data_IF_201554940638
#
_entry.id   IF_201554940638
#
_cell.length_a   1.000
_cell.length_b   1.000
_cell.length_c   1.000
_cell.angle_alpha   90.00
_cell.angle_beta   90.00
_cell.angle_gamma   90.00
#
_symmetry.space_group_name_H-M   'P 1'
#
loop_
_entity.id
_entity.type
_entity.pdbx_description
1 polymer ?
#
# COMPACT_ATOMS: atom_id res chain seq x y z
N UNK A 1 -11.67 14.36 -2.70
CA UNK A 1 -13.57 14.04 -2.46
C UNK A 1 -13.97 14.22 -1.31
N UNK A 2 -13.47 14.19 0.48
CA UNK A 2 -13.14 14.35 1.55
C UNK A 2 -14.22 15.23 2.33
N UNK A 3 -12.88 16.38 1.81
CA UNK A 3 -13.19 17.44 1.91
C UNK A 3 -14.98 18.34 1.31
N UNK A 4 -15.31 18.09 -0.19
CA UNK A 4 -16.41 18.34 -0.49
C UNK A 4 -17.75 17.50 0.25
N UNK A 5 -17.46 16.15 0.54
CA UNK A 5 -18.54 16.05 1.40
C UNK A 5 -18.81 16.07 2.44
N UNK A 6 -17.83 16.66 3.25
CA UNK A 6 -18.04 17.04 4.37
C UNK A 6 -18.47 18.47 4.01
N UNK A 7 -18.18 19.71 3.54
CA UNK A 7 -18.37 20.81 3.35
C UNK A 7 -20.54 20.78 3.16
N UNK A 8 -20.85 19.77 3.00
CA UNK A 8 -22.53 18.84 2.40
C UNK A 8 -22.81 18.59 4.27
N UNK A 9 -22.11 17.61 4.58
CA UNK A 9 -22.29 16.80 5.99
C UNK A 9 -22.58 17.28 6.85
N UNK A 10 -21.77 18.15 6.67
CA UNK A 10 -21.53 19.45 8.16
C UNK A 10 -22.83 20.12 8.79
N UNK A 11 -23.48 20.47 7.02
CA UNK A 11 -24.96 21.58 7.57
C UNK A 11 -25.75 20.40 8.42
N UNK A 12 -25.88 19.32 8.53
CA UNK A 12 -26.82 18.60 9.33
C UNK A 12 -26.53 18.60 10.96
N UNK A 13 -27.20 19.14 11.50
CA UNK A 13 -26.97 19.82 13.00
C UNK A 13 -27.71 18.21 13.92
N UNK A 14 -27.95 17.59 13.22
CA UNK A 14 -27.96 15.54 13.81
C UNK A 14 -26.97 15.02 13.85
N UNK A 15 -25.40 15.51 12.76
CA UNK A 15 -24.54 15.01 13.00
C UNK A 15 -24.45 14.33 11.58
N UNK A 16 -23.37 13.12 11.22
CA UNK A 16 -23.44 12.68 10.14
C UNK A 16 -22.53 11.39 10.01
N UNK A 17 -22.41 10.42 9.32
CA UNK A 17 -21.82 9.04 9.06
C UNK A 17 -21.17 9.49 7.73
N UNK A 18 -19.78 9.17 7.57
CA UNK A 18 -19.08 9.75 6.18
C UNK A 18 -17.98 8.18 6.31
N UNK A 19 -18.29 7.34 5.22
CA UNK A 19 -17.30 6.56 5.08
C UNK A 19 -15.77 6.90 3.91
N UNK A 20 -14.75 7.10 3.54
CA UNK A 20 -14.00 7.39 3.25
C UNK A 20 -12.82 6.11 2.39
N UNK A 21 -12.94 5.60 1.50
CA UNK A 21 -12.09 4.71 1.51
C UNK A 21 -11.55 4.71 0.09
N UNK A 22 -9.75 4.05 0.48
CA UNK A 22 -8.95 4.24 -0.57
C UNK A 22 -8.60 2.90 -0.84
N UNK A 23 -9.64 2.81 -1.89
CA UNK A 23 -9.68 1.23 -2.55
C UNK A 23 -8.70 0.84 -3.73
N UNK A 24 -8.07 1.55 -4.24
CA UNK A 24 -6.71 1.63 -5.07
C UNK A 24 -5.53 0.60 -4.36
N UNK A 25 -5.08 1.23 -3.26
CA UNK A 25 -4.39 0.09 -2.32
C UNK A 25 -4.38 -1.27 -3.06
N UNK A 26 -5.81 -1.78 -2.46
CA UNK A 26 -6.18 -3.31 -2.53
C UNK A 26 -5.67 -3.54 -4.06
N UNK A 27 -6.19 -3.09 -4.95
CA UNK A 27 -5.96 -3.29 -6.57
C UNK A 27 -4.48 -3.38 -7.01
N UNK A 28 -4.13 -1.85 -6.80
CA UNK A 28 -2.56 -2.17 -6.50
C UNK A 28 -1.71 -3.08 -6.42
N UNK A 29 -2.00 -3.66 -4.70
CA UNK A 29 -1.27 -5.16 -4.50
C UNK A 29 -1.51 -6.30 -5.19
N UNK A 30 -3.00 -6.31 -5.55
CA UNK A 30 -3.49 -7.28 -6.59
C UNK A 30 -2.20 -7.85 -7.76
N UNK A 31 -1.64 -6.43 -8.13
CA UNK A 31 -0.96 -6.59 -9.71
C UNK A 31 0.66 -6.43 -9.22
N UNK A 32 0.64 -6.62 -7.70
CA UNK A 32 1.87 -6.87 -7.11
C UNK A 32 2.72 -5.23 -7.55
N UNK A 33 1.82 -4.43 -7.57
CA UNK A 33 2.39 -2.74 -7.57
C UNK A 33 2.68 -1.83 -6.40
N UNK A 34 3.45 -2.44 -5.68
CA UNK A 34 3.74 -1.76 -4.47
C UNK A 34 3.93 -0.35 -4.69
N UNK A 35 4.40 0.05 -5.61
CA UNK A 35 4.38 1.78 -5.89
C UNK A 35 3.22 2.23 -5.71
N UNK A 36 2.65 2.17 -6.33
CA UNK A 36 0.84 2.07 -6.39
C UNK A 36 0.38 2.40 -5.51
N UNK A 37 0.38 0.88 -4.97
CA UNK A 37 -0.21 1.04 -3.57
C UNK A 37 -0.15 1.48 -2.11
N UNK A 38 1.04 1.81 -2.25
CA UNK A 38 1.74 3.02 -1.33
C UNK A 38 1.34 4.25 -1.43
N UNK A 39 1.90 5.05 -2.71
CA UNK A 39 1.00 6.05 -3.44
C UNK A 39 -0.37 6.47 -3.11
N UNK A 40 -1.32 5.80 -2.77
CA UNK A 40 -2.47 5.51 -3.07
C UNK A 40 -2.94 5.27 -1.52
N UNK A 41 -1.87 4.96 -0.59
CA UNK A 41 -1.90 5.21 1.01
C UNK A 41 -1.72 6.22 1.23
N UNK A 42 -0.67 7.55 0.34
CA UNK A 42 -0.51 8.05 1.52
C UNK A 42 -1.74 9.21 0.69
N UNK A 43 -2.32 8.63 -0.20
CA UNK A 43 -3.97 9.59 -0.83
C UNK A 43 -4.67 9.81 0.26
N UNK A 44 -4.74 8.10 0.63
CA UNK A 44 -5.63 8.13 2.10
C UNK A 44 -5.43 8.89 3.31
N UNK A 45 -4.23 8.75 3.49
CA UNK A 45 -4.09 9.47 4.35
C UNK A 45 -3.98 10.71 4.58
N UNK A 46 -3.51 11.49 3.63
CA UNK A 46 -3.79 12.90 2.86
C UNK A 46 -5.64 13.24 3.79
N UNK A 47 -6.20 12.44 3.26
CA UNK A 47 -7.64 12.42 3.49
C UNK A 47 -8.07 12.12 4.51
N UNK A 48 -7.71 11.50 5.76
CA UNK A 48 -7.76 11.19 7.08
C UNK A 48 -6.98 12.58 7.28
N UNK A 49 -6.33 13.35 7.61
CA UNK A 49 -5.67 14.38 7.93
C UNK A 49 -6.93 15.89 7.00
N UNK A 50 -6.70 15.80 6.31
CA UNK A 50 -7.81 17.06 5.56
C UNK A 50 -9.37 16.56 6.39
N UNK A 51 -9.95 15.29 6.84
CA UNK A 51 -10.69 15.24 7.52
C UNK A 51 -10.84 15.75 8.81
N UNK A 52 -9.39 15.33 9.89
CA UNK A 52 -9.10 15.50 11.30
C UNK A 52 -9.15 17.67 11.21
N UNK A 53 -8.66 18.06 9.56
CA UNK A 53 -8.51 19.55 10.35
C UNK A 53 -9.92 20.11 10.00
N UNK A 54 -10.86 19.45 9.20
CA UNK A 54 -12.40 19.87 9.23
C UNK A 54 -13.42 19.61 10.32
N UNK A 55 -13.01 18.69 11.14
CA UNK A 55 -14.08 18.19 12.49
C UNK A 55 -13.75 18.81 13.96
N UNK A 56 -14.70 18.82 15.14
CA UNK A 56 -13.82 18.96 16.03
C UNK A 56 -13.76 17.38 16.54
N UNK A 57 -12.53 17.00 17.09
CA UNK A 57 -12.47 15.87 17.69
C UNK A 57 -13.23 15.62 19.23
N UNK A 58 -13.56 16.48 19.35
CA UNK A 58 -14.76 16.46 20.76
C UNK A 58 -15.86 15.68 20.53
N UNK A 59 -16.17 15.35 19.61
CA UNK A 59 -17.52 15.50 19.17
C UNK A 59 -17.71 14.45 17.87
N UNK A 60 -16.49 14.19 17.02
CA UNK A 60 -16.66 13.45 16.37
C UNK A 60 -15.25 11.88 16.33
N UNK A 61 -15.89 10.74 16.46
CA UNK A 61 -14.97 9.94 16.50
C UNK A 61 -14.33 9.31 15.04
N UNK A 62 -13.05 9.23 14.58
CA UNK A 62 -12.83 8.87 13.59
C UNK A 62 -11.84 7.88 13.44
N UNK A 63 -12.20 7.02 12.95
CA UNK A 63 -11.94 5.22 12.56
C UNK A 63 -11.39 5.24 11.58
N UNK A 64 -10.07 4.58 11.64
CA UNK A 64 -9.27 4.20 10.45
C UNK A 64 -8.76 2.74 10.51
N UNK A 65 -9.25 1.79 9.48
CA UNK A 65 -8.98 0.33 9.61
C UNK A 65 -8.83 0.05 8.26
N UNK A 66 -8.53 -1.50 8.19
CA UNK A 66 -8.28 -2.20 6.80
C UNK A 66 -9.23 -3.08 7.18
N UNK A 67 -10.06 -3.81 5.44
CA UNK A 67 -11.33 -5.04 5.66
C UNK A 67 -10.56 -6.02 5.52
N UNK A 68 -9.05 -5.89 4.81
CA UNK A 68 -8.22 -7.30 5.10
C UNK A 68 -6.69 -6.72 4.58
N UNK A 69 -6.18 -7.59 5.20
CA UNK A 69 -4.34 -7.21 4.54
C UNK A 69 -4.18 -7.49 3.22
N UNK A 70 -2.84 -8.01 2.97
CA UNK A 70 -2.12 -8.53 1.38
C UNK A 70 -1.12 -9.49 1.93
N UNK A 71 -0.97 -10.41 0.91
CA UNK A 71 0.04 -11.26 0.99
C UNK A 71 1.58 -10.09 0.52
N UNK A 72 1.60 -9.08 1.31
CA UNK A 72 2.70 -8.11 0.72
C UNK A 72 3.27 -8.40 2.09
N UNK A 73 5.27 -7.94 1.52
CA UNK A 73 6.32 -8.07 3.12
C UNK A 73 7.10 -7.19 2.58
N UNK A 74 7.52 -6.15 3.52
CA UNK A 74 8.66 -5.74 3.66
C UNK A 74 10.12 -6.71 4.40
N UNK A 75 10.95 -7.05 3.42
CA UNK A 75 11.57 -8.33 3.89
C UNK A 75 13.25 -7.85 3.42
N UNK A 76 14.03 -7.83 3.94
CA UNK A 76 15.76 -7.71 4.16
C UNK A 76 15.98 -6.46 5.04
N UNK A 77 16.78 -6.15 5.04
CA UNK A 77 17.73 -5.04 5.66
C UNK A 77 17.88 -3.86 4.76
N UNK A 78 17.28 -2.55 5.24
CA UNK A 78 17.49 -1.59 4.26
C UNK A 78 18.02 -0.49 5.52
N UNK A 79 18.95 0.50 5.09
CA UNK A 79 19.53 1.24 5.91
C UNK A 79 18.27 2.45 6.28
N UNK A 80 18.01 3.21 7.45
CA UNK A 80 16.97 3.59 7.33
C UNK A 80 16.31 5.10 6.33
N UNK A 81 17.78 5.54 5.35
CA UNK A 81 17.30 6.31 4.85
C UNK A 81 17.27 5.86 3.34
N UNK A 82 17.20 4.43 2.64
CA UNK A 82 17.17 3.75 1.34
C UNK A 82 15.97 3.97 1.14
N UNK A 83 15.64 4.13 -0.08
CA UNK A 83 14.59 3.66 -1.07
C UNK A 83 13.90 2.48 -0.44
N UNK A 84 12.69 2.42 -0.24
CA UNK A 84 11.59 1.49 0.05
C UNK A 84 11.23 0.61 -1.11
N UNK A 85 11.38 1.14 -2.48
CA UNK A 85 11.63 0.10 -3.68
C UNK A 85 12.62 -0.08 -4.28
N UNK A 86 13.63 -0.07 -3.57
CA UNK A 86 15.06 -0.81 -3.64
C UNK A 86 15.53 -2.02 -3.20
N UNK A 87 16.92 -2.40 -4.02
CA UNK A 87 17.09 -3.81 -3.25
C UNK A 87 17.73 -3.94 -2.22
N UNK A 88 17.38 -4.89 -1.76
CA UNK A 88 18.28 -5.51 -0.08
C UNK A 88 19.07 -4.90 -0.18
N UNK A 89 19.72 -4.76 1.29
CA UNK A 89 20.76 -4.78 1.01
C UNK A 89 21.85 -6.34 1.27
N UNK A 90 20.85 -7.02 1.30
CA UNK A 90 21.54 -8.58 1.66
C UNK A 90 21.29 -8.82 0.40
N UNK A 91 22.23 -10.20 -0.17
CA UNK A 91 22.39 -11.04 -1.33
C UNK A 91 21.29 -12.42 -0.65
N UNK A 92 20.76 -13.16 -1.54
CA UNK A 92 20.07 -14.28 -1.30
C UNK A 92 21.10 -15.77 -1.51
N UNK A 93 21.41 -16.82 -1.12
CA UNK A 93 21.85 -17.51 -0.80
C UNK A 93 22.51 -18.05 -2.41
N UNK A 94 21.96 -17.67 -3.32
CA UNK A 94 22.31 -17.89 -4.46
C UNK A 94 23.27 -16.63 -5.09
N UNK A 95 23.95 -15.86 -4.23
CA UNK A 95 24.21 -14.63 -4.57
C UNK A 95 23.48 -13.54 -5.39
N UNK A 96 22.14 -13.45 -5.34
CA UNK A 96 21.47 -12.57 -6.28
C UNK A 96 20.99 -11.15 -5.84
N UNK A 97 20.55 -10.08 -6.07
CA UNK A 97 20.14 -9.33 -5.68
C UNK A 97 18.85 -9.60 -5.19
N UNK A 98 17.38 -9.54 -4.11
CA UNK A 98 16.32 -9.12 -4.20
C UNK A 98 15.65 -7.75 -3.70
N UNK A 99 14.39 -7.50 -3.95
CA UNK A 99 13.66 -6.32 -3.61
C UNK A 99 13.16 -5.93 -2.26
N UNK A 100 13.59 -5.21 -1.52
CA UNK A 100 12.79 -4.75 0.08
C UNK A 100 11.48 -5.33 0.17
N UNK A 101 10.50 -5.32 -1.32
CA UNK A 101 9.26 -5.00 -0.98
C UNK A 101 9.43 -6.35 -2.12
N UNK A 102 8.53 -7.48 -1.25
CA UNK A 102 8.26 -8.68 -1.97
C UNK A 102 6.57 -8.92 -1.87
N UNK A 103 6.40 -10.19 -2.55
CA UNK A 103 5.03 -10.72 -2.25
C UNK A 103 4.97 -12.47 -1.81
N UNK A 104 4.07 -12.86 -1.21
CA UNK A 104 3.93 -14.11 -1.25
C UNK A 104 3.07 -14.74 -2.60
N UNK A 105 2.25 -14.56 -2.71
CA UNK A 105 1.43 -14.87 -4.79
C UNK A 105 1.43 -13.38 -4.83
N UNK A 106 0.94 -13.57 -6.50
CA UNK A 106 0.95 -12.84 -7.53
C UNK A 106 1.53 -12.79 -8.67
N UNK A 107 1.12 -12.05 -9.65
CA UNK A 107 1.90 -11.55 -11.08
C UNK A 107 3.49 -11.39 -11.20
N UNK A 108 3.94 -11.10 -10.09
CA UNK A 108 5.34 -10.66 -10.15
C UNK A 108 6.42 -12.19 -10.27
N UNK A 109 5.51 -13.42 -10.07
CA UNK A 109 6.40 -14.16 -10.29
C UNK A 109 7.16 -14.22 -11.50
N UNK A 110 8.48 -14.49 -11.62
CA UNK A 110 9.72 -14.94 -12.72
C UNK A 110 10.63 -16.04 -11.94
N UNK A 111 10.40 -16.93 -13.48
CA UNK A 111 11.48 -17.91 -13.28
C UNK A 111 13.26 -17.34 -13.31
N UNK A 112 13.51 -16.32 -13.27
CA UNK A 112 14.83 -16.00 -13.14
C UNK A 112 14.39 -13.98 -12.55
N UNK A 113 15.51 -13.95 -11.82
CA UNK A 113 15.74 -12.84 -10.99
C UNK A 113 16.91 -11.54 -11.72
N UNK A 114 16.37 -11.75 -13.55
CA UNK A 114 17.67 -10.35 -13.82
C UNK A 114 16.87 -9.01 -14.39
N UNK A 115 16.77 -8.35 -13.26
CA UNK A 115 16.53 -7.03 -13.51
C UNK A 115 17.68 -5.99 -12.71
N UNK A 116 17.98 -5.21 -13.54
CA UNK A 116 18.73 -4.03 -12.96
C UNK A 116 18.15 -3.14 -11.78
N UNK A 117 18.80 -2.13 -11.28
CA UNK A 117 18.05 -0.79 -10.58
C UNK A 117 17.25 0.34 -11.66
N UNK A 118 17.39 -0.21 -12.50
CA UNK A 118 16.65 0.59 -13.26
C UNK A 118 14.89 0.34 -13.59
N UNK A 119 15.14 -0.75 -13.93
CA UNK A 119 13.74 -1.44 -13.78
C UNK A 119 13.06 -1.44 -12.67
N UNK A 120 13.39 -1.92 -11.37
CA UNK A 120 13.13 -1.79 -10.06
C UNK A 120 12.44 -0.75 -9.65
N UNK A 121 12.98 0.15 -10.41
CA UNK A 121 12.43 1.96 -9.72
C UNK A 121 11.61 2.30 -10.56
N UNK A 122 10.85 1.73 -11.66
CA UNK A 122 9.81 1.95 -12.13
C UNK A 122 8.44 1.96 -11.23
N UNK A 123 7.62 2.88 -11.97
CA UNK A 123 5.92 2.70 -11.07
C UNK A 123 5.88 1.63 -11.02
N UNK A 124 5.79 1.05 -12.60
CA UNK A 124 4.66 0.08 -12.92
C UNK A 124 5.57 -1.50 -12.57
N UNK A 125 6.43 -1.21 -11.74
CA UNK A 125 7.55 -2.73 -11.29
C UNK A 125 6.81 -3.57 -10.60
N UNK A 126 6.18 -4.91 -10.82
CA UNK A 126 5.69 -6.03 -10.10
C UNK A 126 6.64 -6.28 -9.57
N UNK A 127 6.72 -5.88 -8.00
CA UNK A 127 7.77 -7.20 -6.88
C UNK A 127 7.03 -8.50 -7.21
N UNK A 128 8.34 -9.01 -6.80
CA UNK A 128 8.71 -10.37 -6.72
C UNK A 128 7.68 -11.00 -5.81
N UNK A 129 6.73 -12.20 -6.44
CA UNK A 129 6.25 -13.50 -5.68
C UNK A 129 6.67 -14.51 -5.45
N UNK A 130 6.30 -15.39 -4.56
CA UNK A 130 6.97 -16.73 -4.42
C UNK A 130 6.15 -17.83 -5.02
N UNK A 131 5.01 -17.40 -5.22
CA UNK A 131 3.82 -18.38 -5.71
C UNK A 131 3.39 -17.37 -7.25
N UNK A 132 3.07 -18.23 -8.43
CA UNK A 132 2.78 -17.66 -9.76
C UNK A 132 1.19 -17.38 -9.61
N UNK A 133 0.42 -16.49 -9.88
CA UNK A 133 -0.84 -16.02 -9.79
C UNK A 133 -1.13 -14.90 -10.54
N UNK A 134 -2.62 -14.77 -11.64
CA UNK A 134 -2.81 -13.67 -12.19
C UNK A 134 -3.16 -12.53 -11.39
N UNK A 135 -3.67 -12.81 -10.06
CA UNK A 135 -3.99 -11.72 -8.83
C UNK A 135 -3.36 -12.29 -7.64
N UNK A 136 -2.55 -11.10 -6.65
CA UNK A 136 -1.91 -11.56 -5.35
C UNK A 136 -3.59 -11.72 -4.86
N UNK A 137 -3.30 -12.56 -3.41
CA UNK A 137 -4.16 -12.96 -2.53
C UNK A 137 -4.02 -11.94 -1.47
N UNK A 138 -5.25 -11.58 -0.78
CA UNK A 138 -5.28 -10.74 0.56
C UNK A 138 -4.19 -11.80 1.66
N UNK A 139 -4.04 -10.81 2.26
CA UNK A 139 -3.42 -11.57 4.09
C UNK A 139 -4.39 -11.61 4.61
N UNK A 140 -4.65 -12.95 5.52
CA UNK A 140 -5.29 -13.44 6.83
C UNK A 140 -5.09 -12.93 8.06
N UNK A 141 -3.85 -12.00 8.25
CA UNK A 141 -3.39 -11.57 9.06
C UNK A 141 -4.36 -10.23 9.81
N UNK A 142 -4.28 -9.87 11.17
CA UNK A 142 -4.93 -8.95 11.74
C UNK A 142 -4.74 -7.74 11.53
N UNK A 143 -5.81 -6.47 11.17
CA UNK A 143 -5.94 -4.94 10.77
C UNK A 143 -5.71 -4.28 11.54
#
# INVERSE_FOLDING_TARGET
>A
MTEAALKILRKNNKGFLLMVEGAKIDKAHHTNQAFYSLHDLLAFEKAIIKAQSMVNLKETLIIVTADHSHSFTHSGSSLMTDDVFGFSDYLDEDGKNFTSLIYSTGPGYRESRNYDENEIKKEDFAQLSAVPLDSATHGGDDV
#
